data_IF_941830811275
#
_entry.id   IF_941830811275
#
_cell.length_a   1.000
_cell.length_b   1.000
_cell.length_c   1.000
_cell.angle_alpha   90.00
_cell.angle_beta   90.00
_cell.angle_gamma   90.00
#
_symmetry.space_group_name_H-M   'P 1'
#
loop_
_entity.id
_entity.type
_entity.pdbx_description
1 polymer ?
#
# COMPACT_ATOMS: atom_id res chain seq x y z
N UNK A 1 16.94 -21.48 6.22
CA UNK A 1 16.55 -21.39 5.55
C UNK A 1 16.09 -20.63 5.30
N UNK A 2 15.99 -20.60 5.75
CA UNK A 2 15.53 -20.26 5.08
C UNK A 2 15.06 -19.58 4.81
N UNK A 3 15.37 -19.89 5.01
CA UNK A 3 14.80 -19.96 4.58
C UNK A 3 14.15 -19.76 4.39
N UNK A 4 14.22 -19.96 5.13
CA UNK A 4 13.85 -19.58 4.50
C UNK A 4 13.61 -19.20 4.64
N UNK A 5 13.82 -19.12 5.38
CA UNK A 5 13.33 -18.90 4.81
C UNK A 5 13.10 -18.36 4.63
N UNK A 6 13.80 -18.65 5.24
CA UNK A 6 13.41 -18.18 4.59
C UNK A 6 12.59 -18.19 4.41
N UNK A 7 13.04 -18.11 5.64
CA UNK A 7 12.83 -18.92 4.59
C UNK A 7 12.41 -18.17 4.96
N UNK A 8 12.31 -18.37 5.30
CA UNK A 8 12.24 -18.71 4.86
C UNK A 8 12.04 -17.85 4.91
N UNK A 9 11.94 -17.65 5.87
CA UNK A 9 11.80 -17.23 4.63
C UNK A 9 11.88 -16.91 4.65
N UNK A 10 12.03 -17.03 5.14
CA UNK A 10 12.08 -16.93 4.44
C UNK A 10 11.42 -16.62 4.21
N UNK A 11 11.77 -16.87 4.50
CA UNK A 11 11.51 -17.10 3.71
C UNK A 11 11.08 -16.69 3.98
N UNK A 12 11.10 -16.89 4.46
CA UNK A 12 11.10 -16.88 3.90
C UNK A 12 10.22 -16.07 3.89
N UNK A 13 10.67 -15.63 4.16
CA UNK A 13 10.65 -15.71 3.15
C UNK A 13 10.10 -15.29 2.89
N UNK A 14 10.52 -15.32 2.89
CA UNK A 14 10.04 -15.18 2.54
C UNK A 14 9.60 -15.97 2.30
N UNK A 15 9.49 -15.53 2.41
CA UNK A 15 9.50 -15.35 2.55
C UNK A 15 8.77 -15.81 2.28
N UNK A 16 8.57 -15.50 2.32
CA UNK A 16 8.62 -15.54 2.42
C UNK A 16 7.87 -14.99 2.46
N UNK A 17 7.18 -14.74 2.88
CA UNK A 17 7.10 -14.14 2.55
C UNK A 17 6.44 -13.72 3.28
N UNK A 18 6.63 -13.95 3.50
CA UNK A 18 5.93 -13.03 4.60
C UNK A 18 5.26 -12.05 4.34
N UNK A 19 4.39 -12.11 3.81
CA UNK A 19 3.36 -10.78 3.84
C UNK A 19 2.13 -11.32 4.38
N UNK A 20 1.57 -10.27 5.00
CA UNK A 20 -0.08 -10.46 5.93
C UNK A 20 -1.03 -10.54 4.68
N UNK A 21 -1.86 -11.16 4.93
CA UNK A 21 -3.26 -10.91 3.70
C UNK A 21 -3.84 -9.31 4.29
N UNK A 22 -4.37 -8.85 3.47
CA UNK A 22 -5.10 -7.62 3.65
C UNK A 22 -6.09 -7.43 4.22
N UNK A 23 -6.92 -7.30 4.97
CA UNK A 23 -8.29 -8.06 5.31
C UNK A 23 -9.37 -7.56 4.47
N UNK A 24 -9.07 -6.35 3.97
CA UNK A 24 -10.25 -6.02 3.37
C UNK A 24 -10.62 -6.76 1.73
N UNK A 25 -10.38 -6.89 1.08
CA UNK A 25 -10.96 -7.15 0.05
C UNK A 25 -11.36 -8.18 -0.17
N UNK A 26 -11.68 -8.68 0.96
CA UNK A 26 -12.80 -9.79 0.98
C UNK A 26 -13.90 -10.10 1.14
N UNK A 27 -14.84 -9.32 1.51
CA UNK A 27 -15.31 -10.07 2.28
C UNK A 27 -15.11 -11.21 3.17
N UNK A 28 -15.01 -12.05 2.01
CA UNK A 28 -15.19 -13.21 2.53
C UNK A 28 -13.79 -13.87 3.18
N UNK A 29 -12.82 -12.93 3.31
CA UNK A 29 -11.76 -13.29 3.78
C UNK A 29 -11.72 -12.82 5.00
N UNK A 30 -12.58 -12.20 5.50
CA UNK A 30 -12.21 -11.50 6.67
C UNK A 30 -12.26 -12.37 7.99
N UNK A 31 -12.70 -13.45 7.79
CA UNK A 31 -12.76 -14.34 8.91
C UNK A 31 -11.32 -14.96 9.10
N UNK A 32 -10.51 -14.68 7.87
CA UNK A 32 -9.60 -15.85 8.20
C UNK A 32 -8.64 -14.50 8.81
N UNK A 33 -8.69 -13.37 8.31
CA UNK A 33 -8.23 -12.34 9.30
C UNK A 33 -7.83 -12.09 10.88
N UNK A 34 -9.34 -12.38 10.88
CA UNK A 34 -9.73 -12.00 12.09
C UNK A 34 -8.85 -13.36 13.03
N UNK A 35 -9.17 -14.84 12.50
CA UNK A 35 -8.67 -15.48 13.03
C UNK A 35 -7.23 -15.36 13.39
N UNK A 36 -6.13 -14.72 12.51
CA UNK A 36 -5.02 -14.90 13.11
C UNK A 36 -4.54 -14.01 13.97
N UNK A 37 -5.61 -13.34 14.43
CA UNK A 37 -4.93 -12.45 15.22
C UNK A 37 -5.13 -12.32 15.60
N UNK A 38 -4.79 -11.85 16.21
CA UNK A 38 -4.81 -11.50 17.52
C UNK A 38 -4.19 -9.85 17.04
N UNK A 39 -3.82 -9.75 15.88
CA UNK A 39 -2.99 -8.15 15.73
C UNK A 39 -3.15 -7.76 14.52
N UNK A 40 -3.52 -6.75 14.39
CA UNK A 40 -4.02 -6.22 13.02
C UNK A 40 -2.46 -5.77 12.55
N UNK A 41 -2.22 -5.59 11.43
CA UNK A 41 -1.24 -4.97 10.77
C UNK A 41 -0.78 -4.00 11.38
N UNK A 42 0.32 -3.72 12.08
CA UNK A 42 0.72 -2.06 12.04
C UNK A 42 0.76 -1.20 10.87
N UNK A 43 0.85 0.05 10.97
CA UNK A 43 1.22 1.37 10.09
C UNK A 43 2.16 0.76 9.26
N UNK A 44 2.91 0.72 9.85
CA UNK A 44 4.11 0.73 9.22
C UNK A 44 4.37 -0.71 8.12
N UNK A 45 3.59 -1.88 8.64
CA UNK A 45 3.54 -3.28 8.40
C UNK A 45 3.17 -2.92 6.99
N UNK A 46 1.74 -2.24 7.06
CA UNK A 46 1.13 -1.92 5.90
C UNK A 46 1.46 -1.09 4.61
N UNK A 47 2.18 -0.04 5.06
CA UNK A 47 3.25 0.62 4.11
C UNK A 47 3.92 0.05 3.34
N UNK A 48 4.72 -0.89 4.46
CA UNK A 48 6.04 -1.72 3.78
C UNK A 48 5.09 -2.62 2.50
N UNK A 49 4.42 -3.20 3.10
CA UNK A 49 3.54 -4.19 1.94
C UNK A 49 3.16 -3.42 0.59
N UNK A 50 2.96 -2.39 0.99
CA UNK A 50 2.32 -1.75 -0.40
C UNK A 50 3.79 -0.85 -1.17
N UNK A 51 4.48 -0.50 -0.50
CA UNK A 51 5.69 0.08 -1.05
C UNK A 51 6.45 -1.21 -2.06
N UNK A 52 6.40 -2.88 -1.46
CA UNK A 52 7.17 -3.52 -1.94
C UNK A 52 6.37 -3.83 -3.27
N UNK A 53 4.97 -4.49 -3.63
CA UNK A 53 4.15 -4.61 -3.99
C UNK A 53 4.22 -3.25 -5.51
N UNK A 54 4.33 -2.03 -4.95
CA UNK A 54 4.19 -0.78 -6.07
C UNK A 54 6.34 -0.86 -6.58
N UNK A 55 7.17 -1.37 -5.56
CA UNK A 55 8.12 -1.39 -6.62
C UNK A 55 8.16 -2.20 -7.88
N UNK A 56 7.40 -4.12 -7.19
CA UNK A 56 7.56 -5.02 -8.22
C UNK A 56 6.59 -4.49 -9.62
N UNK A 57 6.02 -3.49 -9.36
CA UNK A 57 4.85 -3.16 -10.66
C UNK A 57 3.63 -3.68 -10.42
N UNK A 58 3.22 -4.06 -9.32
CA UNK A 58 2.05 -5.10 -9.05
C UNK A 58 1.51 -3.83 -8.84
N UNK A 59 0.73 -2.96 -9.43
CA UNK A 59 -0.39 -1.61 -9.16
C UNK A 59 -1.48 -2.40 -8.44
N UNK A 60 -2.09 -3.25 -8.93
CA UNK A 60 -3.52 -3.68 -8.41
C UNK A 60 -3.22 -3.98 -6.84
N UNK A 61 -1.92 -4.88 -6.87
CA UNK A 61 -2.13 -5.23 -5.09
C UNK A 61 -1.40 -3.94 -4.12
N UNK A 62 -0.84 -3.14 -4.90
CA UNK A 62 0.08 -2.07 -4.20
C UNK A 62 -1.38 -0.61 -4.00
N UNK A 63 -2.48 -0.70 -4.65
CA UNK A 63 -3.40 -0.16 -4.47
C UNK A 63 -4.15 -0.68 -3.38
N UNK A 64 -4.81 -1.82 -3.13
CA UNK A 64 -5.48 -2.64 -2.38
C UNK A 64 -4.78 -2.23 -0.45
N UNK A 65 -3.12 -2.09 -0.75
CA UNK A 65 -2.92 -1.84 0.54
C UNK A 65 -2.87 -0.14 0.53
N UNK A 66 -2.60 0.46 -0.44
CA UNK A 66 -2.44 2.04 0.30
C UNK A 66 -4.13 2.42 0.45
N UNK A 67 -4.84 1.72 -0.28
CA UNK A 67 -6.52 1.76 0.28
C UNK A 67 -6.32 1.59 1.67
N UNK A 68 -6.04 0.24 1.94
CA UNK A 68 -6.22 -0.16 3.53
C UNK A 68 -5.96 0.86 4.09
N UNK A 69 -4.87 1.21 3.98
CA UNK A 69 -4.05 2.16 4.84
C UNK A 69 -5.01 3.61 5.25
N UNK A 70 -5.14 3.77 4.30
CA UNK A 70 -6.23 5.33 4.07
C UNK A 70 -7.32 4.60 5.20
N UNK A 71 -8.36 3.82 4.67
CA UNK A 71 -9.24 2.98 5.51
C UNK A 71 -9.17 3.34 6.94
N UNK A 72 -8.08 3.09 7.18
CA UNK A 72 -8.22 2.96 8.81
C UNK A 72 -7.40 4.13 9.04
N UNK A 73 -7.95 5.30 8.80
CA UNK A 73 -7.64 6.47 8.93
C UNK A 73 -6.19 6.91 9.17
N UNK A 74 -5.24 6.11 8.88
CA UNK A 74 -3.84 6.86 8.60
C UNK A 74 -3.64 8.25 7.83
N UNK A 75 -2.67 8.87 7.85
CA UNK A 75 -1.97 9.86 7.33
C UNK A 75 -0.50 9.90 6.98
N UNK A 76 -0.34 9.63 5.39
CA UNK A 76 1.08 10.16 5.72
C UNK A 76 1.05 10.38 3.75
N UNK A 77 1.96 11.72 3.58
CA UNK A 77 1.64 12.01 2.46
C UNK A 77 2.55 11.15 1.19
N UNK A 78 3.22 10.25 1.78
CA UNK A 78 4.13 9.74 0.78
C UNK A 78 3.07 8.69 -0.12
N UNK A 79 2.06 8.00 0.69
CA UNK A 79 1.68 7.03 0.96
C UNK A 79 0.32 7.68 0.14
N UNK A 80 -0.01 8.84 0.18
CA UNK A 80 -1.34 9.21 -0.86
C UNK A 80 -0.37 9.75 -2.19
N UNK A 81 0.69 10.37 -2.36
CA UNK A 81 1.78 10.09 -3.69
C UNK A 81 1.40 9.04 -4.08
N UNK A 82 1.82 8.07 -3.58
CA UNK A 82 2.23 6.83 -4.20
C UNK A 82 1.25 6.30 -4.69
N UNK A 83 0.13 6.16 -3.54
CA UNK A 83 -1.46 5.71 -4.29
C UNK A 83 -1.67 6.90 -5.59
N UNK A 84 -1.52 7.66 -5.68
CA UNK A 84 -1.47 8.47 -7.07
C UNK A 84 -1.02 7.98 -8.22
N UNK A 85 -0.02 7.41 -8.00
CA UNK A 85 0.99 7.44 -9.23
C UNK A 85 0.48 5.75 -9.22
N UNK A 86 -0.25 4.97 -8.58
CA UNK A 86 -0.90 3.38 -8.74
C UNK A 86 -2.24 3.29 -9.33
N UNK A 87 -2.68 5.18 -9.05
CA UNK A 87 -3.91 5.33 -9.51
C UNK A 87 -3.91 5.55 -11.22
N UNK A 88 -2.67 6.50 -11.17
CA UNK A 88 -2.78 7.16 -12.58
C UNK A 88 -2.43 5.56 -13.35
N UNK A 89 -1.29 4.63 -12.75
CA UNK A 89 -0.86 3.44 -13.48
C UNK A 89 -1.96 2.52 -13.85
N UNK A 90 -3.47 2.54 -12.93
CA UNK A 90 -4.42 1.53 -13.31
C UNK A 90 -5.42 2.65 -14.23
N UNK A 91 -5.11 3.69 -14.71
CA UNK A 91 -6.23 4.86 -15.41
C UNK A 91 -6.82 5.45 -14.99
N UNK A 92 -7.16 5.42 -13.23
CA UNK A 92 -8.20 6.24 -12.98
C UNK A 92 -7.51 7.91 -12.62
N UNK A 93 -7.65 8.44 -13.38
CA UNK A 93 -7.41 9.80 -13.31
C UNK A 93 -7.60 10.69 -12.44
N UNK A 94 -9.35 10.51 -12.01
CA UNK A 94 -9.66 11.74 -11.29
C UNK A 94 -9.18 11.36 -9.83
N UNK A 95 -9.02 9.84 -9.43
CA UNK A 95 -9.04 9.32 -8.34
C UNK A 95 -7.36 9.79 -7.63
N UNK A 96 -6.81 9.87 -8.75
CA UNK A 96 -5.12 9.97 -8.67
C UNK A 96 -4.82 11.10 -8.25
N UNK A 97 -5.86 12.16 -9.53
CA UNK A 97 -5.62 13.83 -8.64
C UNK A 97 -6.29 14.08 -6.98
N UNK A 98 -7.08 13.37 -7.05
CA UNK A 98 -7.55 13.57 -5.35
C UNK A 98 -6.44 13.31 -4.68
N UNK A 99 -5.68 12.28 -4.77
CA UNK A 99 -4.72 11.12 -3.64
C UNK A 99 -3.88 12.61 -3.95
N UNK A 100 -3.42 13.10 -5.14
CA UNK A 100 -1.82 13.88 -5.04
C UNK A 100 -2.43 15.05 -3.98
N UNK A 101 -3.34 15.72 -4.36
CA UNK A 101 -3.80 16.63 -3.62
C UNK A 101 -3.59 16.70 -2.12
N UNK A 102 -4.56 15.29 -1.76
CA UNK A 102 -3.94 14.87 -0.44
C UNK A 102 -2.93 15.08 0.03
N UNK A 103 -1.64 14.31 -0.90
CA UNK A 103 -0.60 14.51 -0.17
C UNK A 103 0.06 15.71 0.22
N UNK A 104 -0.34 16.99 -0.86
CA UNK A 104 0.18 18.25 -1.06
C UNK A 104 -0.33 18.80 0.46
N UNK A 105 -1.59 18.70 0.56
CA UNK A 105 -2.51 18.96 2.08
C UNK A 105 -1.29 18.99 3.14
N UNK A 106 -1.34 17.64 3.17
CA UNK A 106 -0.33 16.93 4.16
C UNK A 106 1.03 17.25 3.97
N UNK A 107 2.07 17.49 3.33
CA UNK A 107 2.99 18.27 3.18
C UNK A 107 3.22 19.27 2.07
N UNK A 108 2.86 20.67 2.37
CA UNK A 108 2.98 21.57 1.46
C UNK A 108 4.00 21.73 0.26
N UNK A 109 5.44 21.14 1.28
CA UNK A 109 6.95 21.30 0.33
C UNK A 109 7.54 19.56 -0.13
N UNK A 110 6.06 18.88 -0.52
CA UNK A 110 6.47 17.55 -1.40
C UNK A 110 6.48 18.32 -2.81
N UNK A 111 7.44 18.14 -3.10
CA UNK A 111 7.70 18.47 -4.56
C UNK A 111 7.29 17.66 -5.47
N UNK A 112 7.40 16.08 -5.23
CA UNK A 112 7.03 15.23 -6.06
C UNK A 112 5.57 15.16 -6.02
N UNK A 113 4.63 15.66 -5.13
CA UNK A 113 3.39 15.33 -5.28
C UNK A 113 2.56 16.29 -6.49
N UNK A 114 3.44 17.42 -6.34
CA UNK A 114 3.35 18.82 -6.92
C UNK A 114 3.32 18.23 -8.85
N UNK A 115 5.10 17.89 -8.92
CA UNK A 115 5.44 17.35 -9.99
C UNK A 115 4.21 16.07 -10.52
N UNK A 116 3.70 15.18 -10.24
CA UNK A 116 3.02 14.08 -10.40
C UNK A 116 1.54 14.83 -10.56
N UNK A 117 1.59 15.63 -9.93
CA UNK A 117 -0.02 16.19 -10.26
C UNK A 117 -0.21 17.04 -11.78
N UNK A 118 1.13 17.44 -11.75
CA UNK A 118 1.02 18.40 -12.97
C UNK A 118 1.13 17.75 -14.05
N UNK A 119 1.86 16.38 -13.99
CA UNK A 119 1.66 15.26 -14.93
C UNK A 119 0.18 14.69 -15.43
N UNK A 120 -0.91 14.92 -14.55
CA UNK A 120 -2.23 14.87 -15.24
C UNK A 120 -3.16 15.51 -15.18
N UNK A 121 -2.82 16.93 -15.15
CA UNK A 121 -3.44 18.31 -15.09
C UNK A 121 -3.55 18.48 -16.84
#
# INVERSE_FOLDING_TARGET
MEELYQRKHTNKQISEFETFPVPFPLGENQENITINTSSKPSKEQIISQAFKFHSQGNNSEAAKYYKYFIDQGFNDHRVFSNYGIVLKNLGKLKEAEKSYRKAIELNPNFSNAYSNLGNIL
#
